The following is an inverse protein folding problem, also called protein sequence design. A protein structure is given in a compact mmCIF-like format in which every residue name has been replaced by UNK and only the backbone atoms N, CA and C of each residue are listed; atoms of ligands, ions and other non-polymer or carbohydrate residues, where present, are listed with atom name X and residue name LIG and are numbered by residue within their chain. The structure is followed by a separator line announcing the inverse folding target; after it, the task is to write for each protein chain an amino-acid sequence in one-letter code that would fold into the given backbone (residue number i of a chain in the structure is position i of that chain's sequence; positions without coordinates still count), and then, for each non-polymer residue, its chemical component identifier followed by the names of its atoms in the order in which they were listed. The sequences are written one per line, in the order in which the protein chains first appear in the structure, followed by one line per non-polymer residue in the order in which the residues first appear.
data_IF_257293383015
#
_entry.id   IF_257293383015
#
_cell.length_a   1.000
_cell.length_b   1.000
_cell.length_c   1.000
_cell.angle_alpha   90.00
_cell.angle_beta   90.00
_cell.angle_gamma   90.00
#
_symmetry.space_group_name_H-M   'P 1'
#
loop_
_entity.id
_entity.type
_entity.pdbx_description
1 polymer ?
#
# COMPACT_ATOMS: atom_id res chain seq x y z
N UNK A 1 17.10 -9.25 -10.20
CA UNK A 1 17.14 -10.39 -11.36
C UNK A 1 16.18 -11.57 -10.21
N UNK A 2 16.32 -12.06 -9.13
CA UNK A 2 15.47 -12.43 -8.32
C UNK A 2 14.64 -11.73 -7.20
N UNK A 3 13.58 -11.19 -8.21
CA UNK A 3 12.45 -10.30 -7.11
C UNK A 3 11.61 -11.38 -7.24
N UNK A 4 11.17 -11.83 -5.95
CA UNK A 4 9.77 -12.22 -5.30
C UNK A 4 8.71 -11.38 -5.27
N UNK A 5 7.57 -11.39 -5.85
CA UNK A 5 6.57 -10.43 -5.44
C UNK A 5 5.96 -11.59 -3.82
N UNK A 6 5.38 -10.22 -3.61
CA UNK A 6 4.52 -10.50 -1.76
C UNK A 6 4.05 -11.18 -2.14
N UNK A 7 3.63 -12.24 -0.73
CA UNK A 7 2.99 -13.39 -0.68
C UNK A 7 2.47 -13.33 0.77
N UNK A 8 1.01 -13.65 0.54
CA UNK A 8 -0.19 -13.27 -0.34
C UNK A 8 -0.04 -12.21 -1.09
N UNK A 9 -0.11 -12.22 -1.68
CA UNK A 9 -0.75 -10.72 -3.22
C UNK A 9 -1.58 -10.43 -2.36
N UNK A 10 -0.73 -8.58 -2.47
CA UNK A 10 -1.67 -7.47 -1.79
C UNK A 10 -3.32 -7.25 -2.81
N UNK A 11 -3.99 -7.15 -2.03
CA UNK A 11 -5.87 -7.37 -2.53
C UNK A 11 -6.38 -6.17 -1.79
N UNK A 12 -6.83 -5.53 -2.51
CA UNK A 12 -7.37 -3.74 -1.84
C UNK A 12 -8.87 -3.85 -2.64
N UNK A 13 -9.85 -3.96 -1.99
CA UNK A 13 -11.47 -3.70 -2.49
C UNK A 13 -11.78 -2.34 -2.27
N UNK A 14 -12.41 -1.83 -3.36
CA UNK A 14 -13.10 -0.43 -3.04
C UNK A 14 -14.53 -0.67 -3.19
N UNK A 15 -15.01 0.21 -2.44
CA UNK A 15 -16.41 1.03 -2.32
C UNK A 15 -16.58 2.06 -3.13
N UNK A 16 -17.56 2.45 -3.91
CA UNK A 16 -17.48 3.86 -4.39
C UNK A 16 -19.13 4.22 -3.68
N UNK A 17 -19.82 5.23 -2.70
CA UNK A 17 -20.83 5.49 -2.37
C UNK A 17 -20.95 6.79 -2.98
N UNK A 18 -22.54 6.85 -3.70
CA UNK A 18 -23.38 8.28 -4.15
C UNK A 18 -23.30 8.68 -2.38
N UNK A 19 -23.57 9.82 -2.67
CA UNK A 19 -23.76 11.09 -1.27
C UNK A 19 -24.78 12.43 -2.00
N UNK A 20 -25.36 12.80 -1.62
CA UNK A 20 -25.41 14.03 -1.43
C UNK A 20 -24.85 15.25 -1.14
N UNK A 21 -24.62 16.51 -1.82
CA UNK A 21 -23.61 17.37 -0.97
C UNK A 21 -24.13 17.52 0.19
N UNK A 22 -24.44 17.10 1.15
CA UNK A 22 -24.42 16.99 2.77
C UNK A 22 -23.84 16.10 2.98
N UNK A 23 -23.56 15.11 2.79
CA UNK A 23 -23.09 14.18 2.61
C UNK A 23 -23.94 12.81 3.17
N UNK A 24 -24.82 13.66 3.25
CA UNK A 24 -26.00 12.09 3.74
C UNK A 24 -26.53 11.53 2.28
N UNK A 25 -26.99 9.75 2.30
CA UNK A 25 -28.00 9.27 1.67
C UNK A 25 -26.90 8.18 1.02
N UNK A 26 -26.04 7.51 1.56
CA UNK A 26 -25.17 6.93 0.98
C UNK A 26 -25.56 5.50 0.53
N UNK A 27 -25.48 5.16 -0.57
CA UNK A 27 -25.96 4.18 -1.11
C UNK A 27 -24.33 3.64 -2.23
N UNK A 28 -24.13 2.46 -2.00
CA UNK A 28 -23.22 1.89 -2.89
C UNK A 28 -23.38 1.38 -3.65
N UNK A 29 -22.75 2.31 -5.09
CA UNK A 29 -22.69 2.38 -6.56
C UNK A 29 -22.15 0.87 -6.62
N UNK A 30 -23.31 0.56 -8.10
CA UNK A 30 -23.42 -0.72 -8.61
C UNK A 30 -22.01 -0.92 -9.17
N UNK A 31 -21.13 -2.07 -8.89
CA UNK A 31 -20.08 -2.50 -10.09
C UNK A 31 -19.92 -1.98 -11.61
N UNK A 32 -21.39 -2.80 -11.86
CA UNK A 32 -21.67 -2.79 -13.52
C UNK A 32 -21.77 -1.38 -14.16
N UNK A 33 -22.54 -0.35 -13.01
CA UNK A 33 -22.84 1.11 -13.34
C UNK A 33 -20.83 1.87 -13.48
N UNK A 34 -20.25 1.11 -12.51
CA UNK A 34 -18.76 1.56 -12.67
C UNK A 34 -17.95 1.13 -14.19
N UNK A 35 -18.43 0.05 -14.52
CA UNK A 35 -17.77 -0.39 -15.45
C UNK A 35 -18.18 -0.09 -17.11
N UNK A 36 -19.68 0.65 -17.03
CA UNK A 36 -20.23 0.90 -18.07
C UNK A 36 -19.71 2.39 -18.54
N UNK A 37 -18.98 2.97 -17.24
CA UNK A 37 -18.73 4.26 -17.32
C UNK A 37 -17.04 4.92 -17.90
N UNK A 38 -17.03 5.91 -18.01
CA UNK A 38 -15.62 6.35 -18.51
C UNK A 38 -14.55 6.39 -16.93
N UNK A 39 -14.97 5.97 -16.20
CA UNK A 39 -14.45 5.80 -14.79
C UNK A 39 -13.33 4.93 -14.24
N UNK A 40 -12.27 5.15 -14.50
CA UNK A 40 -10.69 4.37 -14.74
C UNK A 40 -10.10 4.92 -13.04
N UNK A 41 -10.39 3.93 -11.66
CA UNK A 41 -9.31 4.14 -10.98
C UNK A 41 -7.83 3.19 -10.86
N UNK A 42 -7.11 3.93 -10.54
CA UNK A 42 -5.74 3.72 -10.15
C UNK A 42 -5.48 3.44 -8.84
N UNK A 43 -4.40 2.50 -8.46
CA UNK A 43 -3.96 2.03 -6.93
C UNK A 43 -2.43 2.40 -7.20
N UNK A 44 -1.88 3.45 -6.07
CA UNK A 44 -0.34 3.12 -6.15
C UNK A 44 -0.64 2.44 -4.53
N UNK A 45 0.62 1.91 -5.07
CA UNK A 45 1.18 0.94 -3.63
C UNK A 45 2.69 1.69 -3.37
N UNK A 46 2.58 2.08 -2.31
CA UNK A 46 4.11 2.74 -1.08
C UNK A 46 4.57 1.93 -0.39
N UNK A 47 5.62 1.43 -0.36
CA UNK A 47 6.06 1.26 0.15
C UNK A 47 6.18 1.43 1.92
N UNK A 48 6.11 1.55 2.81
CA UNK A 48 6.39 1.89 4.51
C UNK A 48 7.00 0.95 5.17
N UNK A 49 8.39 1.20 5.53
CA UNK A 49 9.17 0.67 6.41
C UNK A 49 8.79 1.18 7.54
N UNK A 50 8.72 -0.24 9.25
CA UNK A 50 8.21 -0.02 10.21
C UNK A 50 9.50 0.92 11.21
N UNK A 51 9.43 1.17 11.74
CA UNK A 51 10.36 1.71 12.86
C UNK A 51 9.58 2.50 13.93
N UNK A 52 10.23 1.36 15.23
CA UNK A 52 9.34 1.98 16.51
C UNK A 52 10.04 3.56 17.13
N UNK A 53 11.07 3.42 17.10
CA UNK A 53 11.86 4.59 17.41
C UNK A 53 11.56 6.02 16.43
N UNK A 54 11.12 5.98 15.64
CA UNK A 54 10.69 6.97 14.23
C UNK A 54 9.31 6.78 14.95
N UNK A 55 8.24 5.96 14.92
CA UNK A 55 6.73 6.19 15.41
C UNK A 55 6.87 6.62 16.92
N UNK A 56 7.35 6.44 17.69
CA UNK A 56 7.47 7.14 19.34
C UNK A 56 8.23 8.15 19.43
N UNK A 57 8.96 9.05 17.87
CA UNK A 57 9.48 9.78 17.89
C UNK A 57 10.98 9.78 19.15
N UNK A 58 11.48 8.71 19.02
CA UNK A 58 13.12 8.60 19.68
C UNK A 58 14.03 8.99 18.83
N UNK A 59 13.98 8.91 17.29
CA UNK A 59 15.02 9.42 16.17
C UNK A 59 14.00 9.73 15.00
N UNK A 60 14.72 11.14 14.49
CA UNK A 60 13.76 11.67 13.19
C UNK A 60 14.72 10.61 12.12
N UNK A 61 13.89 11.11 10.88
CA UNK A 61 14.68 10.35 9.68
C UNK A 61 15.53 11.52 8.93
N UNK A 62 16.73 10.78 8.60
CA UNK A 62 17.66 11.98 7.86
C UNK A 62 16.99 11.92 6.26
N UNK A 63 17.14 13.40 6.08
CA UNK A 63 16.46 13.63 4.32
C UNK A 63 17.59 12.98 3.83
N UNK A 64 16.68 12.04 2.30
CA UNK A 64 17.67 11.30 1.22
C UNK A 64 18.56 10.26 1.63
N UNK A 65 18.24 9.96 2.54
CA UNK A 65 18.89 8.30 3.29
C UNK A 65 17.89 7.40 3.10
N UNK A 66 18.12 6.40 2.44
CA UNK A 66 17.25 5.21 2.59
C UNK A 66 17.72 4.71 3.93
N UNK A 67 16.88 4.63 4.70
CA UNK A 67 16.69 3.97 5.96
C UNK A 67 17.93 2.96 6.18
N UNK A 68 18.99 3.33 6.91
CA UNK A 68 19.86 2.35 7.82
C UNK A 68 18.77 1.46 8.57
N UNK A 69 18.06 0.16 7.61
CA UNK A 69 17.13 -0.65 8.72
C UNK A 69 17.73 -0.80 9.82
N UNK A 70 16.97 -0.18 10.83
CA UNK A 70 17.16 -0.58 12.31
C UNK A 70 18.71 -0.99 11.92
N UNK A 71 19.67 -0.66 12.18
CA UNK A 71 21.10 -1.18 12.43
C UNK A 71 21.25 -2.02 13.57
N UNK A 72 21.16 -3.26 13.30
CA UNK A 72 21.55 -4.33 14.25
C UNK A 72 22.58 -3.85 15.30
N UNK A 73 21.97 -2.39 16.31
CA UNK A 73 22.60 -1.99 17.68
C UNK A 73 22.59 -3.02 18.52
N UNK A 74 23.34 -4.04 18.47
CA UNK A 74 23.60 -4.86 19.72
C UNK A 74 23.21 -5.14 20.84
N UNK A 75 22.22 -5.71 21.04
CA UNK A 75 22.19 -6.36 22.15
C UNK A 75 20.69 -6.85 22.83
N UNK A 76 19.81 -6.16 22.23
CA UNK A 76 18.37 -5.99 22.66
C UNK A 76 17.40 -6.82 21.19
N UNK A 77 16.44 -7.88 21.13
CA UNK A 77 15.74 -8.02 19.98
C UNK A 77 14.58 -7.12 20.79
N UNK A 78 14.23 -6.03 20.29
CA UNK A 78 12.81 -5.24 20.51
C UNK A 78 12.03 -6.17 20.10
N UNK A 79 10.60 -6.70 20.41
CA UNK A 79 9.86 -7.53 20.16
C UNK A 79 8.96 -7.15 19.20
N UNK A 80 9.46 -6.48 18.27
CA UNK A 80 8.81 -5.62 17.19
C UNK A 80 10.03 -5.76 16.33
N UNK A 81 11.09 -6.47 16.06
CA UNK A 81 11.51 -6.83 14.94
C UNK A 81 11.32 -7.89 14.38
N UNK A 82 11.66 -8.69 12.74
CA UNK A 82 11.39 -9.76 12.04
C UNK A 82 13.01 -10.26 12.66
N UNK A 83 12.78 -11.55 13.04
CA UNK A 83 13.88 -12.51 13.40
C UNK A 83 13.42 -13.46 12.38
N UNK A 84 14.53 -14.11 11.89
CA UNK A 84 14.56 -15.06 10.84
C UNK A 84 13.32 -16.13 11.17
N UNK A 85 12.30 -16.68 10.41
CA UNK A 85 11.45 -17.30 10.69
C UNK A 85 10.19 -16.71 11.96
N UNK A 86 9.95 -15.84 12.17
CA UNK A 86 9.60 -15.19 13.02
C UNK A 86 8.30 -13.95 12.33
N UNK A 87 7.16 -14.05 12.24
CA UNK A 87 5.79 -12.93 11.59
C UNK A 87 5.86 -11.96 12.65
N UNK A 88 5.86 -10.91 12.08
CA UNK A 88 5.27 -9.23 13.18
C UNK A 88 4.29 -10.07 13.93
N UNK A 89 4.39 -9.27 14.82
CA UNK A 89 3.42 -9.87 16.14
C UNK A 89 1.89 -9.57 15.81
N UNK A 90 0.97 -10.17 16.67
CA UNK A 90 -0.26 -9.87 15.98
C UNK A 90 -0.76 -8.73 16.77
N UNK A 91 0.09 -7.64 17.99
CA UNK A 91 -0.44 -6.39 18.54
C UNK A 91 0.12 -5.31 17.80
N UNK A 92 1.22 -5.05 16.67
CA UNK A 92 1.34 -4.19 15.59
C UNK A 92 0.54 -3.64 15.38
N UNK A 93 0.46 -2.28 15.28
CA UNK A 93 0.49 -1.22 14.64
C UNK A 93 -0.02 -1.89 13.15
N UNK A 94 -1.45 -1.55 12.64
CA UNK A 94 -1.88 -1.71 11.17
C UNK A 94 -1.52 -0.61 10.53
N UNK A 95 -1.35 0.39 10.84
CA UNK A 95 -0.47 1.85 10.41
C UNK A 95 0.40 2.43 11.31
N UNK A 96 1.41 2.77 10.64
CA UNK A 96 2.27 3.75 11.36
C UNK A 96 1.86 4.70 11.94
N UNK A 97 2.18 5.51 13.44
CA UNK A 97 1.74 6.33 14.09
C UNK A 97 2.03 7.86 13.15
N UNK A 98 3.33 7.65 12.87
CA UNK A 98 3.81 9.27 12.16
C UNK A 98 3.97 8.79 10.71
N UNK A 99 3.30 9.26 9.53
CA UNK A 99 3.91 8.54 8.33
C UNK A 99 5.21 9.69 7.64
N UNK A 100 5.86 8.65 7.00
CA UNK A 100 6.85 9.51 6.74
C UNK A 100 6.49 10.30 5.46
N UNK A 101 7.54 11.78 5.34
CA UNK A 101 7.09 12.46 4.32
C UNK A 101 7.05 12.14 2.80
N UNK A 102 7.26 12.97 1.79
CA UNK A 102 7.15 12.92 0.81
C UNK A 102 8.78 12.41 0.07
N UNK A 103 9.56 12.78 0.77
CA UNK A 103 11.10 12.83 0.52
C UNK A 103 11.04 11.34 1.07
N UNK A 104 11.13 10.73 1.90
CA UNK A 104 11.80 9.31 2.33
C UNK A 104 10.37 8.57 1.81
N UNK A 105 9.39 8.35 1.66
CA UNK A 105 8.36 8.19 0.65
C UNK A 105 9.29 7.52 -0.63
N UNK A 106 9.75 8.30 -1.23
CA UNK A 106 10.01 8.43 -2.39
C UNK A 106 11.32 7.81 -2.50
N UNK A 107 12.51 8.14 -1.55
CA UNK A 107 13.17 7.01 -1.35
C UNK A 107 13.13 5.52 -1.13
N UNK A 108 11.86 5.44 -0.13
CA UNK A 108 11.43 3.63 -0.35
C UNK A 108 10.66 3.01 -2.07
N UNK A 109 10.40 4.16 -2.37
CA UNK A 109 9.63 3.98 -3.90
C UNK A 109 11.20 2.85 -4.62
N UNK A 110 11.91 3.51 -4.52
CA UNK A 110 12.91 2.44 -5.54
C UNK A 110 13.42 1.74 -5.32
N UNK A 111 13.32 1.13 -3.48
CA UNK A 111 13.45 -0.78 -3.50
C UNK A 111 11.84 -1.32 -3.53
N UNK A 112 11.09 -0.42 -4.52
CA UNK A 112 9.62 -1.46 -4.67
C UNK A 112 9.97 -1.28 -6.61
N UNK A 113 9.74 -2.69 -6.85
CA UNK A 113 9.60 -3.20 -8.09
C UNK A 113 8.55 -3.33 -8.83
N UNK A 114 8.05 -3.80 -9.82
CA UNK A 114 6.89 -4.51 -10.70
C UNK A 114 5.87 -3.54 -10.42
N UNK A 115 4.42 -4.04 -10.35
CA UNK A 115 3.35 -3.03 -10.75
C UNK A 115 3.33 -2.31 -9.43
N UNK A 116 3.62 -1.03 -9.17
CA UNK A 116 3.59 -0.28 -8.16
C UNK A 116 1.88 0.77 -8.67
N UNK A 117 1.72 0.89 -9.62
CA UNK A 117 0.55 1.52 -9.80
C UNK A 117 -0.17 0.40 -10.54
N UNK A 118 -1.76 -0.02 -10.29
CA UNK A 118 -3.03 -0.87 -10.91
C UNK A 118 -3.93 -0.06 -11.06
N UNK A 119 -4.60 -0.49 -12.17
CA UNK A 119 -6.01 -0.19 -12.49
C UNK A 119 -6.60 -1.45 -11.88
N UNK A 120 -8.16 -0.32 -11.53
CA UNK A 120 -8.97 -1.72 -11.04
C UNK A 120 -9.13 -2.64 -11.94
N UNK A 121 -9.88 -3.73 -11.23
CA UNK A 121 -10.32 -4.85 -11.99
C UNK A 121 -12.02 -4.97 -11.33
N UNK A 122 -13.02 -5.97 -11.88
CA UNK A 122 -14.24 -5.83 -11.62
C UNK A 122 -14.48 -7.39 -11.75
N UNK A 123 -14.47 -7.92 -10.62
CA UNK A 123 -15.09 -9.40 -10.42
C UNK A 123 -15.97 -9.75 -9.71
N UNK A 124 -16.38 -11.56 -10.18
CA UNK A 124 -17.36 -11.83 -8.74
C UNK A 124 -16.94 -11.77 -7.42
N UNK A 125 -17.58 -10.89 -6.43
CA UNK A 125 -17.08 -10.97 -5.02
C UNK A 125 -17.09 -12.24 -4.27
N UNK A 126 -15.60 -12.88 -3.71
CA UNK A 126 -15.33 -13.79 -2.87
C UNK A 126 -15.83 -13.71 -1.69
N UNK A 127 -16.87 -15.10 -1.58
CA UNK A 127 -17.42 -15.09 0.02
C UNK A 127 -18.77 -14.45 -0.50
N UNK A 128 -18.87 -13.10 -0.99
CA UNK A 128 -20.12 -12.68 -0.80
C UNK A 128 -21.32 -13.53 -1.37
N UNK A 129 -22.91 -12.57 -1.53
CA UNK A 129 -23.85 -13.25 -2.27
C UNK A 129 -23.71 -13.91 -3.66
N UNK A 130 -24.26 -14.85 -4.29
CA UNK A 130 -23.80 -15.27 -5.99
C UNK A 130 -24.24 -14.22 -6.67
N UNK A 131 -23.39 -13.73 -7.46
CA UNK A 131 -23.40 -13.06 -8.38
C UNK A 131 -23.53 -11.27 -8.17
N UNK A 132 -23.04 -11.40 -7.50
CA UNK A 132 -22.61 -9.81 -6.75
C UNK A 132 -21.00 -9.93 -7.29
N UNK A 133 -21.06 -8.47 -8.23
CA UNK A 133 -19.32 -8.32 -8.63
C UNK A 133 -18.86 -7.21 -7.44
N UNK A 134 -17.09 -6.99 -7.11
CA UNK A 134 -16.78 -5.85 -6.73
C UNK A 134 -15.82 -5.58 -7.37
N UNK A 135 -15.29 -4.22 -7.20
CA UNK A 135 -14.08 -3.50 -7.27
C UNK A 135 -12.95 -3.71 -6.55
N UNK A 136 -11.56 -3.99 -7.13
CA UNK A 136 -10.56 -4.55 -6.43
C UNK A 136 -9.38 -4.16 -7.41
N UNK A 137 -8.26 -3.65 -6.92
CA UNK A 137 -6.91 -3.77 -6.91
C UNK A 137 -6.11 -5.19 -6.47
N UNK A 138 -5.26 -5.67 -7.49
CA UNK A 138 -4.71 -6.54 -7.08
C UNK A 138 -2.98 -6.55 -7.80
N UNK A 139 -2.42 -6.84 -6.78
CA UNK A 139 -0.74 -5.86 -6.97
C UNK A 139 -0.29 -7.53 -6.87
N UNK A 140 0.04 -8.22 -8.16
CA UNK A 140 0.47 -9.76 -8.14
C UNK A 140 1.88 -9.82 -8.42
N UNK A 141 2.46 -8.68 -9.56
CA UNK A 141 3.92 -8.05 -9.66
C UNK A 141 4.80 -7.47 -8.56
N UNK A 142 3.82 -6.84 -7.40
CA UNK A 142 4.33 -6.17 -6.40
C UNK A 142 5.58 -6.76 -5.70
N UNK A 143 6.65 -6.47 -5.55
CA UNK A 143 7.93 -6.89 -5.20
C UNK A 143 8.85 -5.44 -4.62
N UNK A 144 9.82 -5.93 -3.23
CA UNK A 144 10.69 -5.33 -3.13
C UNK A 144 11.86 -6.13 -3.15
N UNK A 145 13.00 -5.07 -3.05
CA UNK A 145 13.80 -5.22 -3.83
C UNK A 145 14.96 -5.79 -2.56
N UNK A 146 15.73 -7.14 -2.42
CA UNK A 146 16.24 -7.71 -1.60
C UNK A 146 17.06 -6.42 -0.76
N UNK A 147 16.84 -6.47 0.85
CA UNK A 147 17.49 -5.54 1.85
C UNK A 147 18.36 -6.60 2.85
N UNK A 148 19.15 -6.10 2.86
CA UNK A 148 20.47 -7.00 3.77
C UNK A 148 20.19 -7.60 4.99
N UNK A 149 19.17 -6.57 5.64
CA UNK A 149 18.87 -7.42 6.91
C UNK A 149 17.31 -7.90 6.87
N UNK A 150 16.71 -8.68 7.95
CA UNK A 150 15.46 -8.91 8.10
C UNK A 150 14.59 -7.82 8.93
N UNK A 151 13.89 -6.93 8.03
CA UNK A 151 12.90 -5.65 8.04
C UNK A 151 11.53 -6.04 8.31
N UNK A 152 10.65 -4.84 8.97
CA UNK A 152 8.63 -5.07 8.94
C UNK A 152 8.70 -3.80 8.22
N UNK A 153 7.86 -4.08 7.26
CA UNK A 153 7.20 -3.27 6.41
C UNK A 153 5.77 -3.30 6.04
N UNK A 154 5.00 -2.22 5.93
CA UNK A 154 3.86 -1.96 5.42
C UNK A 154 3.75 -1.56 4.06
N UNK A 155 2.18 -1.94 3.36
CA UNK A 155 2.18 -1.09 2.14
C UNK A 155 0.86 -0.05 2.69
N UNK A 156 1.04 1.37 2.30
CA UNK A 156 -0.29 2.00 1.96
C UNK A 156 -0.65 2.18 0.67
N UNK A 157 -1.90 1.93 0.13
CA UNK A 157 -2.43 1.93 -0.80
C UNK A 157 -2.95 3.39 -1.30
N UNK A 158 -3.21 4.33 -2.16
CA UNK A 158 -3.76 5.39 -1.90
C UNK A 158 -4.37 5.33 -3.27
N UNK A 159 -5.60 5.35 -3.84
CA UNK A 159 -6.70 5.34 -4.97
C UNK A 159 -6.78 7.13 -5.23
N UNK A 160 -6.73 6.87 -6.74
CA UNK A 160 -6.88 8.24 -7.61
C UNK A 160 -8.18 7.53 -8.58
N UNK A 161 -9.18 8.24 -8.96
CA UNK A 161 -9.63 8.44 -10.22
C UNK A 161 -8.57 9.11 -11.21
N UNK A 162 -8.49 8.97 -12.61
CA UNK A 162 -8.59 9.29 -13.68
C UNK A 162 -10.12 8.87 -14.64
N UNK A 163 -10.73 10.50 -14.46
CA UNK A 163 -11.69 10.67 -15.42
C UNK A 163 -11.14 10.86 -16.82
N UNK A 164 -11.27 9.94 -17.74
CA UNK A 164 -10.95 10.10 -18.90
C UNK A 164 -11.79 10.52 -20.14
N UNK A 165 -11.56 12.45 -18.99
CA UNK A 165 -12.24 13.58 -20.04
C UNK A 165 -10.45 14.43 -21.08
N UNK A 166 -10.45 13.80 -22.16
CA UNK A 166 -9.64 14.20 -22.76
C UNK A 166 -9.10 16.02 -22.49
N UNK A 167 -9.80 16.67 -21.76
CA UNK A 167 -8.96 17.52 -21.39
C UNK A 167 -8.33 17.70 -19.87
N UNK A 168 -8.71 16.70 -19.20
CA UNK A 168 -8.23 16.88 -17.58
C UNK A 168 -6.42 16.10 -17.87
N UNK A 169 -6.18 15.03 -18.84
CA UNK A 169 -5.13 14.58 -18.99
C UNK A 169 -4.18 15.88 -19.62
N UNK A 170 -5.38 16.39 -20.86
CA UNK A 170 -4.07 17.59 -21.35
C UNK A 170 -3.53 18.69 -20.09
N UNK A 171 -4.44 18.76 -19.23
CA UNK A 171 -4.38 19.71 -18.39
C UNK A 171 -2.78 19.33 -17.19
N UNK A 172 -2.63 18.33 -17.21
CA UNK A 172 -1.50 17.84 -15.98
C UNK A 172 -1.84 18.39 -14.94
N UNK A 173 -2.99 18.41 -14.86
CA UNK A 173 -3.97 18.58 -13.64
C UNK A 173 -3.59 16.88 -12.55
N UNK A 174 -3.08 17.40 -11.19
CA UNK A 174 -2.81 16.39 -10.53
C UNK A 174 -4.26 15.37 -9.96
N UNK A 175 -4.32 14.12 -10.20
CA UNK A 175 -5.64 13.34 -9.57
C UNK A 175 -5.73 13.88 -8.15
N UNK A 176 -6.71 14.31 -7.62
CA UNK A 176 -6.81 14.01 -6.44
C UNK A 176 -6.92 12.25 -5.40
N UNK A 177 -6.15 12.46 -4.74
CA UNK A 177 -6.28 11.00 -3.34
C UNK A 177 -7.49 10.71 -3.03
N UNK A 178 -8.55 9.86 -3.12
CA UNK A 178 -9.91 9.97 -2.75
C UNK A 178 -9.68 8.79 -1.29
N UNK A 179 -8.74 7.94 -1.37
CA UNK A 179 -9.10 6.98 -0.13
C UNK A 179 -7.56 6.59 -0.35
N UNK A 180 -7.00 6.24 1.38
CA UNK A 180 -5.59 5.43 1.64
C UNK A 180 -6.32 4.68 2.29
N UNK A 181 -6.33 3.54 2.62
CA UNK A 181 -5.60 1.89 3.47
C UNK A 181 -4.14 1.73 3.00
N UNK A 182 -4.06 1.02 4.34
CA UNK A 182 -2.79 0.00 5.04
C UNK A 182 -3.09 -1.07 5.20
N UNK A 183 -1.70 -2.06 4.37
CA UNK A 183 -1.78 -3.28 4.39
C UNK A 183 -1.68 -4.11 5.68
N UNK A 184 -1.54 -5.17 5.70
CA UNK A 184 -1.05 -5.61 7.13
C UNK A 184 0.16 -5.67 6.75
N UNK A 185 1.16 -5.66 8.19
CA UNK A 185 2.14 -5.75 7.88
C UNK A 185 3.13 -7.20 7.64
N UNK A 186 4.06 -6.99 7.44
CA UNK A 186 4.79 -7.71 6.73
C UNK A 186 6.58 -7.73 7.06
N UNK A 187 7.02 -9.51 7.30
CA UNK A 187 8.47 -8.98 7.38
C UNK A 187 8.70 -9.69 6.01
N UNK A 188 10.24 -8.70 5.56
CA UNK A 188 11.38 -9.15 4.65
C UNK A 188 12.36 -9.98 5.30
N UNK A 189 12.89 -11.28 4.70
CA UNK A 189 13.91 -12.01 4.66
C UNK A 189 14.92 -11.53 3.81
N UNK A 190 16.06 -11.78 4.37
CA UNK A 190 17.15 -11.88 2.81
C UNK A 190 17.47 -13.32 2.45
N UNK A 191 17.76 -13.17 1.29
CA UNK A 191 17.92 -14.80 0.60
C UNK A 191 18.56 -15.08 1.46
N UNK A 192 18.61 -16.69 1.32
CA UNK A 192 19.59 -17.41 2.46
C UNK A 192 20.89 -17.81 1.57
N UNK A 193 22.12 -17.36 1.55
CA UNK A 193 23.20 -17.67 1.02
C UNK A 193 23.63 -18.68 2.24
#
# INVERSE_FOLDING_TARGET
KDGRPINPHPVVRVRLFTCEQDGSNREEVDPDEIEQSSITMICNATLYPWNYEHDFGIVDYPPGTPIQQSSILSGQFHDHMATENTYPPPGMLKQPLRPLDAEHTAAFGELTHGARDVQHVIVPEVGGPSGKKAVFFVFKDLMVAEVGQCSVSAFSFQTFILIFTSMLLALRIPSPNLATCWGGVFAMFPSKK
#
